data_IF_138873200501
#
_entry.id   IF_138873200501
#
_cell.length_a   1.000
_cell.length_b   1.000
_cell.length_c   1.000
_cell.angle_alpha   90.00
_cell.angle_beta   90.00
_cell.angle_gamma   90.00
#
_symmetry.space_group_name_H-M   'P 1'
#
loop_
_entity.id
_entity.type
_entity.pdbx_description
1 polymer ?
#
# COMPACT_ATOMS: atom_id res chain seq x y z
N UNK A 1 2.29 27.72 15.56
CA UNK A 1 1.63 28.71 14.83
C UNK A 1 0.82 28.79 14.35
N UNK A 2 -0.10 29.97 14.51
CA UNK A 2 -1.76 29.57 13.80
C UNK A 2 -1.84 30.35 12.49
N UNK A 3 -1.88 29.89 11.10
CA UNK A 3 -2.26 30.29 10.36
C UNK A 3 -3.35 30.59 9.61
N UNK A 4 -4.05 31.92 9.23
CA UNK A 4 -5.53 32.04 9.25
C UNK A 4 -5.11 32.42 7.49
N UNK A 5 -6.27 31.72 6.77
CA UNK A 5 -6.76 31.47 5.13
C UNK A 5 -7.82 31.61 5.12
N UNK A 6 -8.11 32.65 4.02
CA UNK A 6 -9.53 32.81 3.61
C UNK A 6 -9.94 32.13 2.40
N UNK A 7 -11.04 31.39 2.93
CA UNK A 7 -11.74 30.81 1.86
C UNK A 7 -12.94 31.42 1.23
N UNK A 8 -13.05 31.69 0.03
CA UNK A 8 -14.46 32.32 -0.84
C UNK A 8 -14.91 31.08 -1.00
N UNK A 9 -16.45 31.20 -0.64
CA UNK A 9 -17.29 30.26 -1.15
C UNK A 9 -18.58 30.67 -1.70
N UNK A 10 -18.99 30.56 -2.81
CA UNK A 10 -20.31 31.41 -2.96
C UNK A 10 -19.97 32.93 -2.84
N UNK A 11 -18.89 33.51 -3.03
CA UNK A 11 -18.50 35.42 -2.96
C UNK A 11 -19.13 35.68 -1.49
N UNK A 12 -18.87 34.37 -0.69
CA UNK A 12 -18.54 34.82 0.80
C UNK A 12 -17.31 34.82 1.16
N UNK A 13 -16.66 35.84 1.98
CA UNK A 13 -14.94 34.96 2.59
C UNK A 13 -15.30 34.92 4.02
N UNK A 14 -14.88 33.55 4.18
CA UNK A 14 -14.59 33.23 5.52
C UNK A 14 -13.68 33.38 5.77
N UNK A 15 -13.15 33.99 6.96
CA UNK A 15 -11.98 33.37 7.58
C UNK A 15 -11.86 32.49 8.16
N UNK A 16 -10.90 31.13 8.13
CA UNK A 16 -10.98 30.23 8.66
C UNK A 16 -9.15 29.98 9.70
N UNK A 17 -9.32 30.13 10.67
CA UNK A 17 -8.14 30.02 11.58
C UNK A 17 -7.96 28.78 11.92
N UNK A 18 -6.58 28.22 11.02
CA UNK A 18 -6.06 27.11 11.20
C UNK A 18 -5.35 26.93 11.63
N UNK A 19 -5.24 25.69 13.07
CA UNK A 19 -3.93 26.08 13.77
C UNK A 19 -3.24 24.30 13.01
N UNK A 20 -2.20 25.05 12.77
CA UNK A 20 -1.51 23.68 12.41
C UNK A 20 0.00 23.78 12.11
N UNK A 21 1.01 22.97 11.60
CA UNK A 21 2.08 23.04 11.14
C UNK A 21 2.01 23.42 9.37
N UNK A 22 2.44 23.86 8.95
CA UNK A 22 2.15 24.48 7.38
C UNK A 22 3.37 22.70 6.36
N UNK A 23 2.91 22.49 5.55
CA UNK A 23 3.42 20.97 5.07
C UNK A 23 4.90 22.04 4.51
N UNK A 24 5.69 21.67 5.13
CA UNK A 24 6.98 21.55 4.73
C UNK A 24 7.44 21.62 3.14
N UNK A 25 7.49 22.69 2.70
CA UNK A 25 8.36 22.58 1.03
C UNK A 25 9.12 21.65 0.67
N UNK A 26 10.20 21.67 1.60
CA UNK A 26 10.96 20.50 1.02
C UNK A 26 11.06 18.79 1.23
N UNK A 27 9.78 18.62 1.30
CA UNK A 27 9.37 17.53 1.04
C UNK A 27 8.21 17.27 -0.13
N UNK A 28 8.09 18.92 -0.79
CA UNK A 28 7.14 18.81 -2.14
C UNK A 28 8.09 17.59 -3.23
N UNK A 29 9.61 17.78 -2.89
CA UNK A 29 10.30 17.00 -4.01
C UNK A 29 9.76 15.06 -4.03
N UNK A 30 9.58 14.73 -2.54
CA UNK A 30 9.24 13.56 -2.64
C UNK A 30 7.29 13.47 -2.77
N UNK A 31 6.60 13.92 -2.78
CA UNK A 31 5.42 14.00 -3.33
C UNK A 31 5.17 13.80 -4.91
N UNK A 32 6.15 14.62 -5.22
CA UNK A 32 6.83 14.83 -7.21
C UNK A 32 6.67 13.82 -7.54
N UNK A 33 7.85 12.87 -6.46
CA UNK A 33 8.72 11.61 -7.38
C UNK A 33 7.19 10.67 -7.18
N UNK A 34 6.44 10.57 -6.12
CA UNK A 34 5.70 9.53 -6.43
C UNK A 34 4.10 9.87 -6.62
N UNK A 35 4.07 11.32 -7.43
CA UNK A 35 2.85 11.73 -8.08
C UNK A 35 1.40 11.58 -7.09
N UNK A 36 1.97 11.94 -5.41
CA UNK A 36 0.70 12.31 -4.75
C UNK A 36 0.61 13.72 -4.33
N UNK A 37 0.76 15.04 -4.90
CA UNK A 37 0.52 16.59 -5.12
C UNK A 37 -1.19 16.45 -6.08
N UNK A 38 -1.66 17.45 -5.70
CA UNK A 38 -3.01 17.61 -6.23
C UNK A 38 -2.60 17.65 -7.73
N UNK A 39 -1.39 18.71 -8.21
CA UNK A 39 -1.81 18.67 -9.65
C UNK A 39 -1.23 17.02 -10.44
N UNK A 40 -1.60 15.95 -10.14
CA UNK A 40 -1.68 14.32 -10.27
C UNK A 40 -2.93 13.64 -10.16
N UNK A 41 -3.33 14.43 -9.16
CA UNK A 41 -5.63 14.41 -9.42
C UNK A 41 -5.76 13.40 -10.31
N UNK A 42 -6.35 12.20 -9.73
CA UNK A 42 -6.66 11.15 -11.29
C UNK A 42 -8.22 11.79 -11.32
N UNK A 43 -8.64 12.18 -12.55
CA UNK A 43 -9.68 12.75 -12.82
C UNK A 43 -10.82 12.02 -13.57
N UNK A 44 -10.48 10.55 -14.16
CA UNK A 44 -10.91 9.93 -14.54
C UNK A 44 -11.42 8.41 -13.53
N UNK A 45 -12.77 8.25 -14.03
CA UNK A 45 -12.98 6.72 -13.15
C UNK A 45 -12.13 5.15 -13.51
N UNK A 46 -11.75 5.39 -12.37
CA UNK A 46 -10.42 4.24 -12.37
C UNK A 46 -11.68 2.65 -12.60
N UNK A 47 -11.66 1.84 -13.28
CA UNK A 47 -11.93 0.21 -13.04
C UNK A 47 -11.42 -0.09 -12.08
N UNK A 48 -12.18 -1.04 -11.62
CA UNK A 48 -12.01 -2.00 -9.76
C UNK A 48 -11.35 -3.40 -11.05
N UNK A 49 -9.85 -3.44 -10.36
CA UNK A 49 -9.43 -4.93 -10.87
C UNK A 49 -9.94 -5.97 -9.64
N UNK A 50 -10.13 -6.89 -9.64
CA UNK A 50 -10.55 -8.31 -8.78
C UNK A 50 -9.54 -9.15 -9.04
N UNK A 51 -8.99 -10.47 -8.14
CA UNK A 51 -8.24 -11.58 -8.08
C UNK A 51 -9.09 -12.36 -9.52
N UNK A 52 -8.00 -12.62 -10.34
CA UNK A 52 -9.00 -12.72 -11.80
C UNK A 52 -8.05 -11.59 -12.87
N UNK A 53 -7.95 -10.92 -12.77
CA UNK A 53 -7.44 -9.67 -13.40
C UNK A 53 -5.84 -9.97 -13.37
N UNK A 54 -5.23 -9.64 -14.69
CA UNK A 54 -3.47 -9.87 -14.81
C UNK A 54 -3.30 -8.36 -14.10
N UNK A 55 -3.73 -7.80 -14.03
CA UNK A 55 -3.10 -6.28 -13.54
C UNK A 55 -3.89 -6.28 -12.30
N UNK A 56 -4.90 -6.89 -11.47
CA UNK A 56 -4.54 -6.82 -9.81
C UNK A 56 -3.38 -7.63 -9.67
N UNK A 57 -2.93 -7.07 -8.10
CA UNK A 57 -1.70 -7.01 -7.11
C UNK A 57 -2.12 -7.53 -6.17
N UNK A 58 -1.64 -8.67 -5.62
CA UNK A 58 -1.08 -8.41 -4.02
C UNK A 58 0.04 -7.92 -3.99
N UNK A 59 0.42 -7.08 -2.75
CA UNK A 59 1.59 -6.59 -2.36
C UNK A 59 1.72 -6.67 -1.09
N UNK A 60 3.29 -7.36 -0.59
CA UNK A 60 3.22 -7.43 0.99
C UNK A 60 4.83 -7.55 1.62
N UNK A 61 5.04 -7.52 2.03
CA UNK A 61 6.96 -6.76 2.35
C UNK A 61 7.20 -7.56 3.96
N UNK A 62 8.22 -8.72 4.04
CA UNK A 62 8.72 -9.00 4.97
C UNK A 62 10.08 -9.10 5.52
N UNK A 63 10.56 -8.81 7.28
CA UNK A 63 11.89 -9.20 7.21
C UNK A 63 12.31 -10.62 7.05
N UNK A 64 13.57 -11.02 7.50
CA UNK A 64 13.89 -12.42 7.88
C UNK A 64 13.09 -13.16 9.55
N UNK A 65 12.83 -12.40 10.01
CA UNK A 65 12.05 -12.45 11.30
C UNK A 65 10.87 -13.12 11.12
N UNK A 66 9.67 -12.21 9.98
CA UNK A 66 8.52 -12.43 9.47
C UNK A 66 8.08 -13.69 8.41
N UNK A 67 9.61 -14.08 8.08
CA UNK A 67 9.62 -15.35 6.81
C UNK A 67 8.63 -16.56 7.23
N UNK A 68 8.41 -17.06 8.27
CA UNK A 68 7.42 -18.11 8.20
C UNK A 68 6.19 -17.75 7.97
N UNK A 69 5.76 -16.33 8.02
CA UNK A 69 4.71 -15.87 8.56
C UNK A 69 4.21 -15.21 6.34
N UNK A 70 5.21 -14.81 6.21
CA UNK A 70 5.16 -15.06 4.77
C UNK A 70 5.05 -15.84 4.04
N UNK A 71 5.87 -16.74 4.47
CA UNK A 71 5.45 -18.39 3.46
C UNK A 71 4.06 -18.88 3.77
N UNK A 72 3.21 -18.78 5.06
CA UNK A 72 1.84 -19.07 5.12
C UNK A 72 1.00 -18.02 4.40
N UNK A 73 0.78 -16.72 4.21
CA UNK A 73 0.13 -16.67 3.47
C UNK A 73 0.57 -16.43 2.19
N UNK A 74 1.87 -16.57 1.64
CA UNK A 74 1.92 -17.18 0.19
C UNK A 74 1.24 -18.06 -0.18
N UNK A 75 1.23 -19.60 0.64
CA UNK A 75 0.88 -20.60 0.48
C UNK A 75 -0.71 -20.16 0.18
N UNK A 76 -1.40 -19.54 1.52
CA UNK A 76 -3.03 -19.43 1.50
C UNK A 76 -3.18 -18.40 -0.08
N UNK A 77 -2.30 -17.68 -0.45
CA UNK A 77 -2.54 -16.56 -1.78
C UNK A 77 -2.47 -17.96 -3.03
N UNK A 78 -1.72 -18.27 -3.20
CA UNK A 78 -1.07 -19.43 -4.26
C UNK A 78 -2.86 -20.67 -4.29
N UNK A 79 -2.73 -20.71 -2.89
CA UNK A 79 -4.62 -22.16 -2.60
C UNK A 79 -5.38 -21.30 -3.28
N UNK A 80 -5.80 -19.96 -3.16
CA UNK A 80 -6.96 -19.07 -3.29
C UNK A 80 -7.23 -18.65 -4.42
N UNK A 81 -5.67 -18.09 -4.70
CA UNK A 81 -5.63 -17.12 -6.21
C UNK A 81 -5.11 -17.78 -7.11
N UNK A 82 -4.21 -18.78 -7.23
CA UNK A 82 -3.26 -19.89 -7.79
C UNK A 82 -2.07 -18.90 -8.62
N UNK A 83 -1.40 -19.78 -9.42
CA UNK A 83 -0.13 -18.67 -10.28
C UNK A 83 -0.78 -18.21 -11.24
N UNK A 84 -2.04 -17.30 -11.63
CA UNK A 84 -2.38 -16.34 -12.43
C UNK A 84 -1.89 -14.94 -11.97
N UNK A 85 -2.02 -15.12 -10.50
CA UNK A 85 -2.29 -13.84 -9.51
C UNK A 85 -0.59 -13.69 -9.29
N UNK A 86 -0.59 -12.43 -9.45
CA UNK A 86 0.83 -11.58 -8.94
C UNK A 86 1.19 -11.33 -7.91
N UNK A 87 2.04 -11.54 -7.05
CA UNK A 87 2.48 -11.38 -5.73
C UNK A 87 3.53 -10.26 -5.73
N UNK A 88 3.80 -9.28 -5.13
CA UNK A 88 4.85 -8.70 -4.78
C UNK A 88 5.11 -8.80 -3.88
N UNK A 89 6.35 -9.24 -2.84
CA UNK A 89 6.89 -9.12 -2.03
C UNK A 89 8.24 -8.33 -1.63
N UNK A 90 7.62 -7.34 -0.81
CA UNK A 90 9.23 -6.31 -0.36
C UNK A 90 10.35 -6.82 0.24
N UNK A 91 11.13 -7.22 0.37
CA UNK A 91 12.16 -8.02 1.54
C UNK A 91 12.82 -6.18 2.09
N UNK A 92 12.08 -6.56 3.57
CA UNK A 92 12.90 -5.03 4.67
C UNK A 92 14.06 -5.63 4.94
N UNK A 93 14.28 -6.90 4.94
CA UNK A 93 15.64 -7.34 5.43
C UNK A 93 16.31 -7.99 5.15
N UNK A 94 17.15 -9.11 4.83
CA UNK A 94 18.06 -10.50 4.71
C UNK A 94 17.61 -11.70 4.26
N UNK A 95 16.14 -11.57 3.73
CA UNK A 95 15.36 -12.56 2.69
C UNK A 95 16.03 -12.40 1.62
N UNK A 96 17.40 -11.72 0.86
CA UNK A 96 17.43 -11.79 -0.39
C UNK A 96 18.46 -11.92 -0.35
N UNK A 97 19.55 -12.16 1.34
CA UNK A 97 20.67 -12.56 1.56
C UNK A 97 20.58 -13.68 1.56
N UNK A 98 19.87 -14.31 1.85
CA UNK A 98 19.57 -15.87 2.38
C UNK A 98 19.15 -16.65 1.49
N UNK A 99 20.05 -17.93 1.04
CA UNK A 99 19.89 -18.95 -0.06
C UNK A 99 19.06 -19.91 -0.20
N UNK A 100 18.66 -19.83 1.25
CA UNK A 100 17.62 -20.77 1.23
C UNK A 100 16.51 -20.48 1.38
N UNK A 101 15.99 -18.99 2.04
CA UNK A 101 14.71 -18.61 2.07
C UNK A 101 14.53 -17.87 0.19
N UNK A 102 15.57 -17.49 -0.40
CA UNK A 102 15.42 -17.50 -1.82
C UNK A 102 15.04 -18.64 -2.64
N UNK A 103 15.76 -19.68 -2.43
CA UNK A 103 15.34 -20.92 -2.92
C UNK A 103 13.69 -21.18 -2.56
N UNK A 104 13.36 -21.15 -1.40
CA UNK A 104 11.77 -21.04 -1.14
C UNK A 104 11.43 -20.28 -2.46
N UNK A 105 11.39 -19.01 -2.26
CA UNK A 105 10.48 -18.06 -2.79
C UNK A 105 10.81 -18.01 -4.63
N UNK A 106 11.83 -18.44 -5.17
CA UNK A 106 11.70 -18.97 -6.24
C UNK A 106 10.85 -19.96 -6.80
N UNK A 107 10.65 -20.59 -6.10
CA UNK A 107 9.60 -21.85 -6.48
C UNK A 107 8.01 -20.93 -6.38
N UNK A 108 7.78 -19.82 -6.11
CA UNK A 108 6.89 -19.80 -6.12
C UNK A 108 6.35 -19.06 -7.23
N UNK A 109 5.21 -19.62 -8.11
CA UNK A 109 4.80 -18.82 -9.41
C UNK A 109 4.61 -17.52 -8.88
N UNK A 110 4.75 -16.56 -10.18
CA UNK A 110 4.04 -15.12 -9.87
C UNK A 110 4.72 -14.45 -8.92
N UNK A 111 5.46 -14.42 -8.08
CA UNK A 111 6.30 -13.75 -7.10
C UNK A 111 7.33 -12.69 -7.46
N UNK A 112 7.22 -11.63 -7.31
CA UNK A 112 8.53 -10.55 -7.62
C UNK A 112 8.83 -10.18 -6.35
N UNK A 113 10.13 -10.44 -5.65
CA UNK A 113 11.20 -9.94 -4.51
C UNK A 113 11.24 -8.79 -5.24
N UNK A 114 11.25 -7.64 -4.58
CA UNK A 114 12.20 -6.42 -4.31
C UNK A 114 12.62 -6.18 -3.14
N UNK A 115 13.98 -5.75 -3.26
CA UNK A 115 14.93 -5.12 -2.05
C UNK A 115 14.17 -3.82 -1.29
N UNK A 116 13.59 -3.25 -0.32
CA UNK A 116 13.44 -2.07 -0.04
C UNK A 116 14.42 -1.59 0.11
N UNK A 117 14.77 -0.31 -0.66
CA UNK A 117 15.51 0.39 -0.67
C UNK A 117 15.31 1.46 0.97
N UNK A 118 16.33 0.88 1.90
CA UNK A 118 15.91 2.08 3.80
C UNK A 118 16.42 3.31 2.96
N UNK A 119 17.47 3.75 2.06
CA UNK A 119 18.05 5.09 1.91
C UNK A 119 17.12 6.34 2.03
N UNK A 120 15.91 5.67 0.99
CA UNK A 120 14.90 6.91 0.79
C UNK A 120 14.50 7.87 1.72
N UNK A 121 14.60 7.05 2.98
CA UNK A 121 13.75 7.50 4.28
C UNK A 121 14.46 8.25 5.19
N UNK A 122 13.67 9.51 5.72
CA UNK A 122 14.42 10.24 6.57
C UNK A 122 15.13 9.45 7.67
N UNK A 123 16.37 9.47 8.45
CA UNK A 123 16.65 8.67 9.45
C UNK A 123 16.15 8.48 10.65
N UNK A 124 15.31 9.63 10.84
CA UNK A 124 14.12 9.38 12.46
C UNK A 124 12.82 8.34 12.10
N UNK A 125 12.77 7.64 11.14
CA UNK A 125 11.84 6.89 10.77
C UNK A 125 12.24 5.33 9.88
N UNK A 126 14.04 5.55 10.14
CA UNK A 126 14.54 4.54 9.09
C UNK A 126 14.87 3.33 10.36
N UNK A 127 13.67 2.52 10.68
CA UNK A 127 13.49 1.49 11.29
C UNK A 127 12.22 0.43 11.06
N UNK A 128 12.54 -0.48 10.66
CA UNK A 128 10.99 -1.14 10.51
C UNK A 128 9.79 -1.33 11.37
N UNK A 129 9.86 -1.06 12.81
CA UNK A 129 9.00 -0.74 13.71
C UNK A 129 8.61 0.67 13.72
N UNK A 130 8.43 1.19 13.07
CA UNK A 130 7.73 2.51 12.76
C UNK A 130 6.89 2.21 11.77
N UNK A 131 6.95 1.25 10.95
CA UNK A 131 6.09 0.56 9.78
C UNK A 131 5.48 1.99 8.80
N UNK A 132 6.46 2.69 8.56
CA UNK A 132 6.81 4.34 7.73
C UNK A 132 6.57 3.81 6.44
N UNK A 133 7.80 2.92 6.36
CA UNK A 133 7.78 2.09 4.96
C UNK A 133 6.44 1.60 4.29
N UNK A 134 5.83 1.51 4.95
CA UNK A 134 4.17 0.63 4.27
C UNK A 134 3.63 2.09 3.22
N UNK A 135 3.84 3.18 4.08
CA UNK A 135 3.51 4.45 3.17
C UNK A 135 4.35 4.73 1.88
N UNK A 136 5.33 4.53 2.11
CA UNK A 136 6.62 4.39 0.71
C UNK A 136 6.47 3.21 0.09
N UNK A 137 6.13 2.08 0.08
CA UNK A 137 6.04 0.67 -0.68
C UNK A 137 4.75 1.54 -1.39
N UNK A 138 3.47 1.86 -0.20
CA UNK A 138 2.27 2.17 -1.17
C UNK A 138 2.23 3.03 -2.39
N UNK A 139 3.22 4.20 -2.20
CA UNK A 139 3.13 4.94 -3.02
C UNK A 139 4.19 4.57 -4.13
N UNK A 140 5.25 3.99 -3.84
CA UNK A 140 5.73 3.29 -5.51
C UNK A 140 4.90 2.80 -6.30
N UNK A 141 4.28 1.52 -5.47
CA UNK A 141 3.28 0.54 -6.07
C UNK A 141 2.49 1.57 -6.64
N UNK A 142 1.53 2.39 -6.09
CA UNK A 142 0.79 3.67 -7.05
C UNK A 142 1.16 4.37 -8.28
N UNK A 143 2.24 4.39 -8.15
CA UNK A 143 3.03 4.52 -9.39
C UNK A 143 2.90 3.89 -10.48
N UNK A 144 3.14 2.33 -10.22
CA UNK A 144 2.37 1.31 -11.60
C UNK A 144 1.51 1.23 -11.67
N UNK A 145 0.81 0.68 -10.67
CA UNK A 145 -0.47 -0.09 -10.60
C UNK A 145 -1.38 0.73 -10.11
N UNK A 146 -2.52 0.75 -10.70
CA UNK A 146 -3.91 1.33 -10.21
C UNK A 146 -5.09 0.64 -9.45
N UNK A 147 -4.74 -0.15 -9.60
CA UNK A 147 -5.40 -1.81 -8.10
C UNK A 147 -4.65 -2.39 -8.18
N UNK A 148 -4.50 -2.48 -6.67
CA UNK A 148 -3.80 -3.32 -5.88
C UNK A 148 -4.80 -3.94 -4.46
N UNK A 149 -4.08 -5.02 -3.65
CA UNK A 149 -4.28 -5.20 -2.29
C UNK A 149 -2.99 -5.39 -1.62
N UNK A 150 -2.71 -4.67 -0.33
CA UNK A 150 -2.31 -4.83 0.70
C UNK A 150 -2.35 -6.42 1.56
N UNK A 151 -1.66 -6.88 2.00
CA UNK A 151 -1.88 -7.90 2.69
C UNK A 151 -0.71 -7.49 4.04
N UNK A 152 -0.94 -7.29 4.56
CA UNK A 152 0.50 -8.21 6.14
C UNK A 152 0.28 -9.45 5.92
N UNK A 153 1.75 -9.84 6.66
CA UNK A 153 2.11 -11.74 6.39
C UNK A 153 1.44 -12.28 7.58
N UNK A 154 0.95 -11.63 8.25
CA UNK A 154 -0.28 -12.58 9.21
C UNK A 154 -1.33 -12.98 8.96
N UNK A 155 -2.27 -12.28 7.93
CA UNK A 155 -3.70 -12.46 7.39
C UNK A 155 -3.12 -13.85 6.89
N UNK A 156 -4.33 -14.58 7.03
CA UNK A 156 -4.71 -16.09 6.88
C UNK A 156 -6.24 -16.13 6.17
N UNK A 157 -6.13 -15.94 4.98
CA UNK A 157 -7.62 -15.85 4.14
C UNK A 157 -8.33 -17.67 4.12
N UNK A 158 -9.43 -17.69 4.69
CA UNK A 158 -10.18 -18.75 4.82
C UNK A 158 -10.50 -19.70 3.79
N UNK A 159 -11.10 -18.19 3.07
CA UNK A 159 -12.01 -18.27 1.51
C UNK A 159 -12.23 -16.69 0.61
N UNK A 160 -11.85 -16.72 -0.20
CA UNK A 160 -11.30 -15.75 -1.08
C UNK A 160 -13.00 -15.18 -1.89
N UNK A 161 -14.19 -15.52 -1.02
CA UNK A 161 -15.05 -14.78 -1.35
C UNK A 161 -15.66 -14.21 -0.23
N UNK A 162 -15.08 -14.26 1.05
CA UNK A 162 -14.74 -12.99 1.73
C UNK A 162 -14.41 -11.59 1.03
N UNK A 163 -13.69 -11.35 0.22
CA UNK A 163 -13.23 -10.36 -0.74
C UNK A 163 -14.53 -9.77 -1.80
N UNK A 164 -15.12 -10.66 -1.85
CA UNK A 164 -16.24 -10.28 -2.40
C UNK A 164 -17.31 -8.85 -2.51
N UNK A 165 -17.66 -9.00 -1.05
CA UNK A 165 -18.26 -7.71 -0.45
C UNK A 165 -17.42 -6.48 -0.75
N UNK A 166 -16.28 -6.73 -0.48
CA UNK A 166 -14.99 -5.28 -0.62
C UNK A 166 -15.02 -5.08 -1.96
N UNK A 167 -14.72 -5.78 -2.86
CA UNK A 167 -14.74 -5.57 -3.97
C UNK A 167 -16.04 -4.68 -5.05
N UNK A 168 -17.28 -5.36 -5.03
CA UNK A 168 -18.65 -5.16 -5.03
C UNK A 168 -18.64 -4.00 -4.18
N UNK A 169 -18.14 -3.51 -3.60
CA UNK A 169 -18.27 -1.80 -2.63
C UNK A 169 -17.43 -0.80 -3.05
N UNK A 170 -16.36 -1.29 -3.59
CA UNK A 170 -15.76 -0.31 -4.22
C UNK A 170 -16.63 0.05 -5.84
N UNK A 171 -16.99 -0.57 -6.44
CA UNK A 171 -17.43 -0.92 -7.89
C UNK A 171 -18.47 -0.22 -7.87
N UNK A 172 -19.82 -0.51 -6.76
CA UNK A 172 -20.39 0.66 -6.17
C UNK A 172 -20.41 1.98 -6.19
N UNK A 173 -18.70 2.46 -5.73
CA UNK A 173 -18.82 3.94 -4.85
C UNK A 173 -18.66 3.69 -3.42
N UNK A 174 -19.36 3.20 -2.92
CA UNK A 174 -19.89 2.64 -1.56
C UNK A 174 -18.84 2.54 -0.93
N UNK A 175 -17.35 2.36 -0.71
CA UNK A 175 -16.51 2.76 0.25
C UNK A 175 -16.06 3.83 -0.33
N UNK A 176 -15.95 4.29 0.64
CA UNK A 176 -14.85 5.81 0.64
C UNK A 176 -13.60 5.78 1.42
N UNK A 177 -12.59 6.69 0.52
CA UNK A 177 -10.79 6.69 0.82
C UNK A 177 -10.41 5.83 1.89
N UNK A 178 -11.01 5.52 3.10
CA UNK A 178 -10.92 4.99 4.37
C UNK A 178 -11.65 4.58 4.80
N UNK A 179 -12.09 2.61 5.15
CA UNK A 179 -12.73 2.11 5.88
C UNK A 179 -11.85 1.28 7.03
N UNK A 180 -12.03 1.47 7.89
CA UNK A 180 -11.44 0.51 9.29
C UNK A 180 -12.43 -0.44 9.15
N UNK A 181 -12.32 -1.57 9.35
CA UNK A 181 -12.69 -2.81 9.57
C UNK A 181 -13.10 -2.89 11.22
N UNK A 182 -13.97 -2.61 11.26
CA UNK A 182 -14.29 -2.19 12.99
C UNK A 182 -14.14 -3.29 13.94
N UNK A 183 -12.82 -3.25 14.47
CA UNK A 183 -12.75 -4.86 15.30
C UNK A 183 -12.60 -3.07 16.32
N UNK A 184 -13.36 -3.50 17.95
CA UNK A 184 -13.77 -2.88 18.87
C UNK A 184 -11.91 -3.56 20.13
N UNK A 185 -11.17 -2.17 19.97
CA UNK A 185 -9.86 -2.21 20.32
C UNK A 185 -10.34 -2.56 22.36
#
# INVERSE_FOLDING_TARGET
>A
MAYSFNIQKNNKLTENLVSGRKFDCEHLKILNKYKLADKYKIKQKIPVKKPGDKRFTIVTAASTDFFPTLRKLLYSMKQHFGCFQKIICYDLGGISEDKNMMKELNSVCELELRKYNWSIMPKDVHSPQTYAWKIYILSQVFTQYDTFMWMDTSINLEDKKYLDPIFEAIEKGKISEMVFPGGNF
#
